data_IF_246000625923
#
_entry.id   IF_246000625923
#
_cell.length_a   1.000
_cell.length_b   1.000
_cell.length_c   1.000
_cell.angle_alpha   90.00
_cell.angle_beta   90.00
_cell.angle_gamma   90.00
#
_symmetry.space_group_name_H-M   'P 1'
#
loop_
_entity.id
_entity.type
_entity.pdbx_description
1 polymer ?
#
# COMPACT_ATOMS: atom_id res chain seq x y z
N UNK A 1 -6.36 -6.30 18.05
CA UNK A 1 -6.44 -6.21 17.77
C UNK A 1 -5.42 -5.55 16.43
N UNK A 2 -4.93 -6.54 15.40
CA UNK A 2 -3.72 -5.81 14.84
C UNK A 2 -3.74 -4.26 14.10
N UNK A 3 -3.18 -3.52 14.10
CA UNK A 3 -3.67 -2.52 13.37
C UNK A 3 -4.10 -2.50 12.12
N UNK A 4 -4.37 -2.02 10.77
CA UNK A 4 -4.93 -2.70 9.63
C UNK A 4 -2.88 -2.35 8.60
N UNK A 5 -2.53 -1.49 9.11
CA UNK A 5 -1.47 -0.93 7.94
C UNK A 5 -0.08 -2.18 9.31
N UNK A 6 -0.41 -2.39 10.02
CA UNK A 6 0.89 -3.05 10.51
C UNK A 6 0.61 -4.32 10.00
N UNK A 7 -0.71 -5.03 10.06
CA UNK A 7 -1.18 -6.52 8.96
C UNK A 7 -0.73 -6.06 7.87
N UNK A 8 -0.68 -5.23 6.88
CA UNK A 8 -0.19 -4.91 5.21
C UNK A 8 1.15 -4.88 5.43
N UNK A 9 1.78 -3.95 6.49
CA UNK A 9 3.46 -4.32 6.95
C UNK A 9 4.27 -5.69 6.83
N UNK A 10 3.14 -6.33 7.74
CA UNK A 10 3.77 -7.96 7.71
C UNK A 10 3.74 -8.45 6.33
N UNK A 11 2.80 -8.78 6.02
CA UNK A 11 2.20 -9.26 4.68
C UNK A 11 3.41 -8.82 3.80
N UNK A 12 3.60 -7.35 3.59
CA UNK A 12 4.82 -6.96 2.42
C UNK A 12 5.97 -7.85 2.76
N UNK A 13 6.35 -7.76 3.75
CA UNK A 13 7.40 -8.30 4.16
C UNK A 13 7.29 -10.02 4.09
N UNK A 14 6.30 -10.55 4.38
CA UNK A 14 6.22 -12.13 3.86
C UNK A 14 6.03 -12.41 2.82
N UNK A 15 6.23 -11.74 1.24
CA UNK A 15 5.97 -11.95 0.02
C UNK A 15 4.65 -11.99 -0.09
N UNK A 16 3.82 -12.07 0.90
CA UNK A 16 2.27 -12.56 0.22
C UNK A 16 2.20 -11.92 -0.98
N UNK A 17 1.17 -12.94 -1.44
CA UNK A 17 0.92 -12.80 -3.12
C UNK A 17 -0.01 -11.32 -3.45
N UNK A 18 -0.06 -10.67 -4.18
CA UNK A 18 -0.27 -9.15 -4.26
C UNK A 18 -2.32 -9.20 -3.83
N UNK A 19 -2.90 -10.21 -4.89
CA UNK A 19 -4.22 -10.11 -4.66
C UNK A 19 -4.54 -10.66 -3.37
N UNK A 20 -3.81 -11.26 -2.19
CA UNK A 20 -3.92 -11.30 -1.11
C UNK A 20 -4.02 -10.17 0.02
N UNK A 21 -3.14 -9.43 -0.14
CA UNK A 21 -2.37 -7.97 0.34
C UNK A 21 -3.74 -7.44 1.13
N UNK A 22 -3.91 -7.04 2.46
CA UNK A 22 -5.09 -6.84 3.38
C UNK A 22 -5.02 -4.84 2.91
N UNK A 23 -5.09 -4.40 2.30
CA UNK A 23 -5.22 -2.94 1.79
C UNK A 23 -6.40 -2.36 2.88
N UNK A 24 -5.73 -1.56 3.52
CA UNK A 24 -6.74 -0.32 4.18
C UNK A 24 -8.00 0.57 3.24
N UNK A 25 -8.80 0.46 3.97
CA UNK A 25 -9.85 1.19 3.32
C UNK A 25 -9.15 2.39 2.67
N UNK A 26 -10.20 2.84 1.62
CA UNK A 26 -10.61 3.52 0.82
C UNK A 26 -9.81 5.40 1.41
N UNK A 27 -11.15 5.73 2.36
CA UNK A 27 -10.97 6.73 3.36
C UNK A 27 -9.86 7.22 3.92
N UNK A 28 -8.99 5.90 4.12
CA UNK A 28 -7.65 5.85 5.31
C UNK A 28 -6.53 6.19 4.09
N UNK A 29 -6.51 5.10 2.80
CA UNK A 29 -5.49 5.36 2.34
C UNK A 29 -5.26 6.24 1.45
N UNK A 30 -6.30 7.39 1.44
CA UNK A 30 -6.18 9.06 0.67
C UNK A 30 -5.13 9.89 1.34
N UNK A 31 -5.62 9.49 2.82
CA UNK A 31 -4.94 10.55 3.99
C UNK A 31 -3.42 10.27 3.62
N UNK A 32 -3.00 11.65 3.95
CA UNK A 32 -1.45 11.82 3.71
C UNK A 32 -0.49 11.12 4.66
N UNK A 33 -0.96 11.28 6.10
CA UNK A 33 -0.43 10.54 7.11
C UNK A 33 -0.24 9.14 6.72
N UNK A 34 -1.11 8.52 6.58
CA UNK A 34 -1.56 7.16 5.78
C UNK A 34 0.11 6.80 4.71
N UNK A 35 -0.19 7.29 3.59
CA UNK A 35 0.60 7.15 2.63
C UNK A 35 1.92 7.37 3.04
N UNK A 36 2.30 8.35 3.94
CA UNK A 36 3.82 8.61 4.68
C UNK A 36 4.34 7.56 4.90
N UNK A 37 3.05 6.95 6.21
CA UNK A 37 3.22 5.76 6.83
C UNK A 37 3.43 4.32 6.07
N UNK A 38 3.18 4.32 4.96
CA UNK A 38 3.12 3.44 4.36
C UNK A 38 4.54 3.39 3.45
N UNK A 39 5.20 4.63 2.92
CA UNK A 39 6.54 4.63 2.17
C UNK A 39 7.13 4.43 3.09
N UNK A 40 7.30 4.58 4.30
CA UNK A 40 8.35 4.95 5.21
C UNK A 40 8.80 3.41 5.82
N UNK A 41 7.70 2.14 5.98
CA UNK A 41 7.39 1.23 6.14
C UNK A 41 7.81 0.25 5.29
N UNK A 42 7.50 0.40 4.19
CA UNK A 42 7.30 -0.52 3.30
C UNK A 42 8.49 -0.33 2.02
N UNK A 43 8.80 1.04 1.78
CA UNK A 43 9.60 1.49 0.30
C UNK A 43 10.87 2.49 0.67
N UNK A 44 10.97 2.72 1.89
CA UNK A 44 12.10 3.63 2.36
C UNK A 44 13.30 2.89 2.23
N UNK A 45 14.29 3.08 1.21
CA UNK A 45 15.29 3.02 1.42
C UNK A 45 16.10 2.56 2.64
N UNK A 46 16.07 2.89 3.81
CA UNK A 46 16.94 3.18 4.93
C UNK A 46 16.67 1.39 5.49
N UNK A 47 15.56 0.62 4.65
CA UNK A 47 15.25 -0.49 5.53
C UNK A 47 16.05 -1.73 4.49
N UNK A 48 16.91 -1.55 3.66
CA UNK A 48 17.91 -2.06 3.24
C UNK A 48 18.89 -3.00 4.57
N UNK A 49 19.25 -4.19 4.12
CA UNK A 49 19.15 -5.29 3.32
C UNK A 49 17.50 -6.14 3.55
N UNK A 50 16.70 -5.44 4.19
CA UNK A 50 15.82 -6.41 4.94
C UNK A 50 14.40 -5.84 4.25
N UNK A 51 14.39 -5.90 2.76
CA UNK A 51 13.27 -5.31 1.96
C UNK A 51 13.05 -6.19 1.24
N UNK A 52 11.88 -6.15 0.97
CA UNK A 52 11.54 -7.89 -0.43
C UNK A 52 11.97 -6.89 -2.04
N UNK A 53 12.29 -8.00 -2.71
CA UNK A 53 12.94 -7.93 -4.37
C UNK A 53 12.07 -6.81 -4.88
N UNK A 54 12.60 -5.79 -5.64
CA UNK A 54 12.36 -4.87 -6.41
C UNK A 54 11.06 -4.72 -7.11
N UNK A 55 10.88 -5.93 -7.66
CA UNK A 55 9.99 -6.56 -8.78
C UNK A 55 8.56 -6.57 -8.45
N UNK A 56 8.69 -7.10 -6.77
CA UNK A 56 7.58 -7.30 -5.52
C UNK A 56 7.02 -5.98 -4.98
N UNK A 57 8.22 -5.07 -5.21
CA UNK A 57 7.65 -3.84 -3.95
C UNK A 57 7.15 -2.70 -5.59
N UNK A 58 7.59 -2.70 -6.51
CA UNK A 58 7.27 -1.83 -7.82
C UNK A 58 5.56 -2.48 -8.34
N UNK A 59 5.39 -3.32 -8.12
CA UNK A 59 3.56 -4.35 -8.13
C UNK A 59 2.96 -4.29 -7.34
N UNK A 60 3.37 -4.32 -6.00
CA UNK A 60 2.68 -3.60 -4.59
C UNK A 60 2.39 -2.23 -4.81
N UNK A 61 3.49 -1.56 -5.12
CA UNK A 61 3.51 0.03 -5.43
C UNK A 61 2.05 0.46 -6.30
N UNK A 62 2.26 -0.30 -7.15
CA UNK A 62 1.68 -0.14 -8.49
C UNK A 62 -0.15 -0.11 -8.17
N UNK A 63 -0.35 -0.97 -7.11
CA UNK A 63 -1.76 -1.72 -6.94
C UNK A 63 -2.11 -0.40 -5.85
N UNK A 64 -1.32 -0.35 -4.83
CA UNK A 64 -1.58 1.10 -4.12
C UNK A 64 -1.86 2.87 -4.56
N UNK A 65 -0.97 2.44 -5.41
CA UNK A 65 -1.60 3.83 -6.43
C UNK A 65 -2.91 3.93 -7.18
N UNK A 66 -2.97 2.46 -7.80
CA UNK A 66 -4.34 2.43 -8.36
C UNK A 66 -5.66 2.53 -7.31
N UNK A 67 -5.07 1.71 -6.45
CA UNK A 67 -6.70 2.09 -5.47
C UNK A 67 -6.75 3.14 -5.23
N UNK A 68 -5.62 4.49 -4.83
CA UNK A 68 -5.79 5.82 -4.47
C UNK A 68 -5.84 6.68 -5.20
N UNK A 69 -5.86 6.10 -6.51
CA UNK A 69 -6.41 7.01 -7.48
C UNK A 69 -7.79 6.70 -7.80
N UNK A 70 -8.21 5.79 -7.91
CA UNK A 70 -9.63 5.08 -8.17
C UNK A 70 -10.52 5.59 -6.67
N UNK A 71 -10.11 6.06 -5.86
CA UNK A 71 -10.50 6.17 -4.46
C UNK A 71 -11.04 7.81 -4.65
N UNK A 72 -10.28 8.66 -5.33
CA UNK A 72 -10.23 9.89 -5.74
C UNK A 72 -10.86 10.00 -6.58
N UNK A 73 -11.07 9.41 -7.84
CA UNK A 73 -11.81 9.80 -9.14
C UNK A 73 -13.53 9.50 -8.48
N UNK A 74 -14.16 10.09 -8.64
CA UNK A 74 -15.85 10.60 -8.33
C UNK A 74 -16.68 9.68 -9.25
N UNK A 75 -17.60 8.57 -9.28
CA UNK A 75 -17.88 7.53 -10.36
C UNK A 75 -18.85 8.92 -11.27
N UNK A 76 -19.29 9.99 -11.11
CA UNK A 76 -19.84 11.14 -11.53
C UNK A 76 -19.58 11.70 -12.81
N UNK A 77 -18.17 11.43 -13.18
CA UNK A 77 -17.47 12.12 -14.57
C UNK A 77 -17.79 11.14 -15.80
N UNK A 78 -19.00 10.69 -16.54
CA UNK A 78 -19.46 10.17 -17.39
C UNK A 78 -21.20 9.89 -17.23
N UNK A 79 -21.33 11.28 -17.41
CA UNK A 79 -22.99 11.22 -17.50
C UNK A 79 -23.31 12.46 -18.53
#
# INVERSE_FOLDING_TARGET
MLDPLDKLVAQYFQLVEIPLLDLLDDNVLVKPETQQAIYDRMFNDSLWPVIPPVNYQTRVLKMIISRIEGSISDPEEDV
#
